data_IF_130690484381
#
_entry.id   IF_130690484381
#
_cell.length_a   1.000
_cell.length_b   1.000
_cell.length_c   1.000
_cell.angle_alpha   90.00
_cell.angle_beta   90.00
_cell.angle_gamma   90.00
#
_symmetry.space_group_name_H-M   'P 1'
#
loop_
_entity.id
_entity.type
_entity.pdbx_description
1 polymer ?
#
# COMPACT_ATOMS: atom_id res chain seq x y z
N UNK A 1 -9.56 -12.39 10.66
CA UNK A 1 -10.17 -12.91 11.08
C UNK A 1 -9.53 -12.19 12.42
N UNK A 2 -8.28 -12.23 13.15
CA UNK A 2 -7.60 -11.55 13.81
C UNK A 2 -7.23 -9.91 13.80
N UNK A 3 -6.80 -9.38 12.55
CA UNK A 3 -7.39 -7.92 12.12
C UNK A 3 -8.14 -7.23 12.48
N UNK A 4 -9.49 -7.42 11.32
CA UNK A 4 -10.29 -7.04 11.74
C UNK A 4 -10.99 -6.73 13.79
N UNK A 5 -10.66 -8.18 14.20
CA UNK A 5 -11.37 -8.36 15.48
C UNK A 5 -10.28 -7.36 16.87
N UNK A 6 -9.51 -6.71 16.31
CA UNK A 6 -8.51 -5.53 16.72
C UNK A 6 -9.92 -4.67 17.13
N UNK A 7 -10.53 -4.48 16.18
CA UNK A 7 -11.95 -3.32 16.58
C UNK A 7 -12.86 -3.79 17.56
N UNK A 8 -12.94 -5.03 17.85
CA UNK A 8 -13.87 -5.22 19.38
C UNK A 8 -13.52 -4.60 20.56
N UNK A 9 -12.30 -4.33 20.65
CA UNK A 9 -11.46 -3.65 21.93
C UNK A 9 -12.06 -1.94 21.98
N UNK A 10 -13.08 -1.63 21.51
CA UNK A 10 -13.64 0.00 20.88
C UNK A 10 -14.38 -0.71 22.05
N UNK A 11 -14.77 0.47 23.36
CA UNK A 11 -15.82 0.51 24.08
C UNK A 11 -17.07 0.59 23.56
N UNK A 12 -18.29 -0.13 24.23
CA UNK A 12 -19.71 -0.18 24.13
C UNK A 12 -19.91 -0.61 22.44
N UNK A 13 -19.23 -0.24 21.68
CA UNK A 13 -19.52 -0.17 20.00
C UNK A 13 -18.37 -1.48 19.47
N UNK A 14 -17.62 -1.73 19.92
CA UNK A 14 -16.29 -2.43 19.35
C UNK A 14 -17.01 -3.76 18.54
N UNK A 15 -17.82 -4.30 19.47
CA UNK A 15 -17.92 -5.69 19.11
C UNK A 15 -18.99 -5.56 17.70
N UNK A 16 -20.01 -4.45 17.59
CA UNK A 16 -21.02 -3.78 16.78
C UNK A 16 -20.12 -3.44 15.14
N UNK A 17 -19.18 -2.72 15.19
CA UNK A 17 -18.56 -2.16 14.26
C UNK A 17 -18.00 -3.75 13.69
N UNK A 18 -17.34 -4.93 14.34
CA UNK A 18 -16.69 -5.35 14.26
C UNK A 18 -17.68 -6.68 12.80
N UNK A 19 -18.97 -7.02 13.32
CA UNK A 19 -20.03 -7.73 12.76
C UNK A 19 -20.36 -6.88 11.36
N UNK A 20 -20.62 -5.47 11.60
CA UNK A 20 -20.81 -4.56 10.18
C UNK A 20 -20.23 -4.90 9.50
N UNK A 21 -18.81 -4.86 9.75
CA UNK A 21 -17.66 -4.95 9.08
C UNK A 21 -17.38 -6.37 7.81
N UNK A 22 -17.78 -7.47 8.82
CA UNK A 22 -18.02 -8.66 8.22
C UNK A 22 -19.31 -8.69 7.43
N UNK A 23 -20.61 -7.99 8.08
CA UNK A 23 -21.57 -8.13 7.38
C UNK A 23 -22.41 -9.49 7.79
N UNK A 24 -22.27 -9.88 9.21
CA UNK A 24 -22.11 -11.16 9.75
C UNK A 24 -21.87 -11.52 10.84
N UNK A 25 -22.09 -12.96 11.49
CA UNK A 25 -21.35 -13.45 12.50
C UNK A 25 -19.91 -13.62 12.65
N UNK A 26 -19.25 -13.75 11.54
CA UNK A 26 -18.01 -14.21 11.08
C UNK A 26 -17.14 -13.76 10.04
N UNK A 27 -16.35 -14.11 9.58
CA UNK A 27 -15.82 -13.44 8.05
C UNK A 27 -16.51 -14.76 7.15
N UNK A 28 -17.38 -14.65 6.23
CA UNK A 28 -17.71 -14.90 5.10
C UNK A 28 -18.09 -14.63 3.69
N UNK A 29 -18.34 -14.92 2.85
CA UNK A 29 -18.41 -14.57 1.62
C UNK A 29 -19.01 -12.77 1.32
N UNK A 30 -19.98 -12.43 2.35
CA UNK A 30 -20.53 -10.70 2.45
C UNK A 30 -19.15 -10.35 2.69
N UNK A 31 -17.92 -10.91 3.61
CA UNK A 31 -16.78 -9.80 3.93
C UNK A 31 -16.07 -10.43 2.96
N UNK A 32 -15.67 -11.31 2.19
CA UNK A 32 -14.56 -11.17 0.77
C UNK A 32 -15.68 -10.30 -0.21
N UNK A 33 -16.38 -10.19 -0.56
CA UNK A 33 -16.87 -9.41 -1.85
C UNK A 33 -17.36 -8.06 -1.56
N UNK A 34 -17.36 -7.77 -0.37
CA UNK A 34 -16.48 -6.10 -0.05
C UNK A 34 -14.97 -5.85 0.43
N UNK A 35 -14.80 -7.08 0.78
CA UNK A 35 -13.01 -6.85 1.14
C UNK A 35 -12.20 -6.37 -0.65
N UNK A 36 -13.04 -7.41 -1.47
CA UNK A 36 -12.67 -6.99 -3.12
C UNK A 36 -13.24 -5.67 -3.51
N UNK A 37 -14.39 -5.15 -3.21
CA UNK A 37 -14.31 -4.09 -3.46
C UNK A 37 -13.91 -2.74 -3.38
N UNK A 38 -13.29 -2.87 -2.38
CA UNK A 38 -12.41 -2.05 -1.26
C UNK A 38 -10.95 -2.08 -1.65
N UNK A 39 -10.58 -3.08 -1.85
CA UNK A 39 -9.36 -3.37 -2.83
C UNK A 39 -9.25 -2.63 -4.00
N UNK A 40 -10.32 -3.17 -4.73
CA UNK A 40 -10.60 -2.30 -6.10
C UNK A 40 -10.18 -0.41 -5.73
N UNK A 41 -11.48 -0.48 -5.26
CA UNK A 41 -11.09 1.36 -5.27
C UNK A 41 -9.94 1.92 -4.63
N UNK A 42 -9.52 1.50 -3.01
CA UNK A 42 -8.40 2.61 -2.41
C UNK A 42 -7.19 2.66 -3.11
N UNK A 43 -6.75 1.60 -4.53
CA UNK A 43 -5.74 1.86 -4.83
C UNK A 43 -5.69 3.53 -6.04
N UNK A 44 -7.31 3.96 -6.34
CA UNK A 44 -7.55 4.76 -6.88
C UNK A 44 -7.77 6.44 -6.21
N UNK A 45 -8.27 5.84 -4.88
CA UNK A 45 -8.15 7.14 -3.86
C UNK A 45 -6.25 7.20 -3.17
N UNK A 46 -5.35 6.54 -3.06
CA UNK A 46 -4.44 6.20 -2.92
C UNK A 46 -3.55 7.18 -3.97
N UNK A 47 -4.28 7.39 -5.42
CA UNK A 47 -3.13 7.97 -6.55
C UNK A 47 -3.83 9.36 -6.58
N UNK A 48 -5.65 9.91 -5.69
CA UNK A 48 -5.67 10.91 -5.69
C UNK A 48 -5.01 11.31 -4.30
N UNK A 49 -4.97 10.69 -3.02
CA UNK A 49 -4.08 11.24 -2.55
C UNK A 49 -2.32 11.39 -2.91
N UNK A 50 -1.80 10.79 -3.25
CA UNK A 50 -0.79 10.88 -4.36
C UNK A 50 -0.28 12.15 -4.88
N UNK A 51 -1.53 12.81 -5.33
CA UNK A 51 -1.47 13.50 -6.86
C UNK A 51 -1.67 15.12 -5.67
N UNK A 52 -2.13 15.18 -4.61
CA UNK A 52 -2.44 15.87 -3.21
C UNK A 52 -1.50 16.25 -2.96
N UNK A 53 -0.53 15.07 -2.41
CA UNK A 53 1.02 15.29 -1.87
C UNK A 53 1.75 15.70 -2.98
N UNK A 54 2.13 15.28 -4.32
CA UNK A 54 3.16 16.19 -5.37
C UNK A 54 2.31 17.76 -4.96
N UNK A 55 1.20 18.09 -5.11
CA UNK A 55 0.95 19.42 -5.27
C UNK A 55 1.17 20.26 -3.88
N UNK A 56 1.33 19.67 -2.87
CA UNK A 56 1.98 20.63 -1.63
C UNK A 56 3.14 20.07 -1.80
N UNK A 57 3.61 19.55 -2.21
CA UNK A 57 5.55 18.97 -2.76
C UNK A 57 5.70 20.22 -3.80
N UNK A 58 5.50 20.85 -4.61
CA UNK A 58 5.83 21.28 -6.03
C UNK A 58 5.38 23.07 -4.91
N UNK A 59 4.38 23.14 -4.45
CA UNK A 59 4.40 24.48 -3.33
C UNK A 59 5.87 24.87 -2.58
N UNK A 60 6.69 24.14 -2.15
CA UNK A 60 7.83 24.29 -1.43
C UNK A 60 9.33 23.87 -2.13
N UNK A 61 8.83 22.79 -2.70
CA UNK A 61 10.25 21.95 -3.67
C UNK A 61 10.66 21.21 -2.82
N UNK A 62 11.24 20.15 -2.89
CA UNK A 62 11.93 19.03 -2.46
C UNK A 62 12.97 19.91 -1.23
N UNK A 63 13.61 19.39 -0.32
CA UNK A 63 14.33 19.71 0.58
C UNK A 63 15.84 18.62 -0.08
N UNK A 64 16.63 18.94 1.05
CA UNK A 64 18.42 18.22 0.11
C UNK A 64 18.95 17.74 1.84
N UNK A 65 19.69 16.94 1.46
CA UNK A 65 20.54 16.00 2.88
C UNK A 65 20.99 17.64 3.69
N UNK A 66 21.49 18.68 3.77
CA UNK A 66 22.30 19.74 4.09
C UNK A 66 21.03 20.48 4.62
N UNK A 67 20.08 20.21 5.02
CA UNK A 67 18.47 20.90 5.29
C UNK A 67 18.61 22.28 5.14
N UNK A 68 19.58 22.65 4.35
CA UNK A 68 19.83 24.51 3.96
C UNK A 68 18.81 24.73 3.00
N UNK A 69 18.56 26.17 2.63
CA UNK A 69 18.19 26.79 1.42
C UNK A 69 18.55 26.34 0.14
N UNK A 70 18.00 25.25 -0.39
CA UNK A 70 18.91 24.85 -1.67
C UNK A 70 18.32 25.46 -3.39
N UNK A 71 17.89 27.27 -3.19
CA UNK A 71 17.66 28.08 -4.28
C UNK A 71 18.73 28.51 -5.17
N UNK A 72 19.73 28.57 -4.58
CA UNK A 72 21.75 29.06 -4.76
C UNK A 72 21.56 28.04 -5.79
N UNK A 73 21.44 26.89 -5.87
CA UNK A 73 22.21 25.70 -6.83
C UNK A 73 21.04 25.03 -7.09
N UNK A 74 19.81 25.10 -8.06
CA UNK A 74 19.01 24.42 -8.44
C UNK A 74 19.39 23.73 -9.92
N UNK A 75 19.37 22.79 -10.27
CA UNK A 75 19.39 22.03 -11.68
C UNK A 75 17.60 21.61 -11.96
N UNK A 76 17.89 21.84 -13.38
CA UNK A 76 16.69 20.89 -13.98
C UNK A 76 16.23 19.86 -13.91
N UNK A 77 14.85 19.54 -13.55
CA UNK A 77 14.62 17.77 -13.36
C UNK A 77 14.81 17.33 -14.61
N UNK A 78 14.61 17.83 -15.77
CA UNK A 78 14.44 16.84 -16.94
C UNK A 78 16.68 16.88 -17.07
N UNK A 79 16.87 15.48 -17.65
CA UNK A 79 18.39 15.08 -17.79
C UNK A 79 19.06 14.36 -16.18
N UNK A 80 19.12 15.61 -15.23
CA UNK A 80 20.03 15.42 -14.26
C UNK A 80 18.85 13.92 -13.49
N UNK A 81 17.56 14.38 -12.75
CA UNK A 81 16.56 13.41 -12.23
C UNK A 81 15.82 12.16 -13.09
N UNK A 82 15.61 13.03 -14.05
CA UNK A 82 14.89 11.74 -15.25
C UNK A 82 15.75 10.44 -15.37
N UNK A 83 16.89 10.69 -15.54
CA UNK A 83 18.13 9.19 -15.87
C UNK A 83 18.01 8.54 -14.73
N UNK A 84 18.67 9.27 -13.57
CA UNK A 84 18.67 8.83 -12.06
C UNK A 84 17.60 8.01 -11.35
N UNK A 85 16.50 8.51 -11.62
CA UNK A 85 15.23 7.87 -11.77
C UNK A 85 14.97 7.07 -12.52
N UNK A 86 14.73 6.94 -13.63
CA UNK A 86 14.93 5.84 -14.72
C UNK A 86 16.03 4.81 -14.75
N UNK A 87 17.01 4.81 -13.88
CA UNK A 87 17.92 3.77 -13.61
C UNK A 87 17.34 2.62 -12.09
N UNK A 88 16.68 4.06 -10.88
CA UNK A 88 16.77 3.32 -10.15
C UNK A 88 15.36 2.17 -10.72
N UNK A 89 14.53 2.51 -11.59
CA UNK A 89 13.09 1.75 -11.75
C UNK A 89 13.63 0.71 -12.71
N UNK A 90 14.83 0.53 -13.09
CA UNK A 90 14.91 -0.35 -14.00
C UNK A 90 15.91 -1.18 -13.02
N UNK A 91 16.76 -1.08 -11.80
CA UNK A 91 17.01 -1.66 -10.54
C UNK A 91 15.82 -2.22 -9.83
N UNK A 92 15.15 -2.01 -9.82
CA UNK A 92 13.48 -2.42 -8.97
C UNK A 92 12.85 -3.13 -9.75
N UNK A 93 12.48 -3.08 -11.45
CA UNK A 93 12.14 -4.00 -12.30
C UNK A 93 12.81 -5.04 -12.37
N UNK A 94 14.58 -5.14 -12.15
CA UNK A 94 14.89 -6.18 -12.52
C UNK A 94 14.58 -7.01 -11.11
N UNK A 95 14.52 -6.19 -10.19
CA UNK A 95 14.58 -7.33 -8.58
C UNK A 95 13.33 -7.59 -8.63
N UNK A 96 12.38 -7.33 -8.95
CA UNK A 96 11.14 -7.51 -9.29
C UNK A 96 11.21 -8.56 -9.91
N UNK A 97 11.57 -8.99 -10.92
CA UNK A 97 11.81 -9.90 -12.24
C UNK A 97 12.27 -10.90 -11.74
N UNK A 98 13.53 -10.90 -11.17
CA UNK A 98 14.24 -11.48 -10.46
C UNK A 98 13.63 -13.19 -9.56
N UNK A 99 12.64 -12.01 -8.48
CA UNK A 99 11.61 -12.56 -7.67
C UNK A 99 10.77 -13.40 -8.31
N UNK A 100 9.93 -12.63 -9.39
CA UNK A 100 9.13 -13.49 -9.62
C UNK A 100 9.58 -15.13 -10.78
N UNK A 101 10.62 -15.01 -11.43
CA UNK A 101 11.21 -15.83 -12.11
C UNK A 101 11.69 -16.86 -11.62
N UNK A 102 12.70 -16.52 -10.30
CA UNK A 102 13.70 -17.42 -10.31
C UNK A 102 12.88 -18.11 -8.67
N UNK A 103 12.16 -17.21 -7.97
CA UNK A 103 11.64 -17.62 -6.24
C UNK A 103 10.45 -16.93 -6.10
N UNK A 104 9.15 -16.92 -6.78
CA UNK A 104 8.06 -16.53 -6.52
C UNK A 104 7.08 -16.04 -5.56
N UNK A 105 7.58 -17.69 -4.87
CA UNK A 105 6.84 -17.98 -3.33
C UNK A 105 8.18 -17.47 -2.41
N UNK A 106 9.21 -17.04 -2.25
CA UNK A 106 10.01 -16.19 -1.59
C UNK A 106 9.43 -15.71 -0.47
N UNK A 107 8.24 -14.63 -0.92
CA UNK A 107 7.79 -13.48 0.33
C UNK A 107 6.61 -14.17 0.73
N UNK A 108 5.86 -15.02 0.04
CA UNK A 108 4.94 -16.48 0.59
C UNK A 108 4.77 -16.50 1.69
N UNK A 109 3.62 -17.03 2.19
CA UNK A 109 3.62 -18.29 3.19
C UNK A 109 3.15 -19.25 2.91
N UNK A 110 3.48 -20.56 2.78
CA UNK A 110 2.86 -21.44 2.40
C UNK A 110 1.52 -21.94 2.73
N UNK A 111 0.79 -21.34 3.82
CA UNK A 111 -0.01 -21.80 4.21
C UNK A 111 -1.39 -20.99 3.59
N UNK A 112 -1.32 -20.08 2.83
CA UNK A 112 -2.22 -19.69 1.77
C UNK A 112 -2.91 -20.31 0.70
N UNK A 113 -1.49 -21.66 0.46
CA UNK A 113 -2.10 -22.33 -0.91
C UNK A 113 -3.05 -23.57 -0.01
N UNK A 114 -3.17 -23.39 1.07
CA UNK A 114 -4.40 -24.41 1.54
C UNK A 114 -5.67 -23.48 1.72
N UNK A 115 -6.71 -24.03 1.53
CA UNK A 115 -8.15 -23.51 1.36
C UNK A 115 -8.15 -22.93 2.42
N UNK A 116 -8.89 -21.63 3.04
CA UNK A 116 -9.26 -21.46 4.24
C UNK A 116 -10.44 -22.45 4.91
N UNK A 117 -10.22 -23.18 6.11
CA UNK A 117 -11.23 -23.81 6.84
C UNK A 117 -11.20 -22.94 7.87
N UNK A 118 -12.81 -22.72 8.55
CA UNK A 118 -13.09 -21.88 9.55
C UNK A 118 -12.57 -22.55 10.61
N UNK A 119 -12.69 -23.59 11.13
CA UNK A 119 -12.99 -25.26 11.90
C UNK A 119 -11.41 -24.99 12.26
N UNK A 120 -10.39 -25.14 11.46
CA UNK A 120 -8.90 -25.28 11.84
C UNK A 120 -7.91 -23.82 11.94
#
# INVERSE_FOLDING_TARGET
TVITNLLSAIPYFGINLVQWIWGGFSIDNPTLTRFFTFHFIFPFAIAGASMIHLLFLHQTGSSNPTGLNSNLDKVPFHVFFSYKDALGFTIMLGTLAILCAFSPNLLGDPDNFTPANSLV
#
